data_IF_753428668402
#
_entry.id   IF_753428668402
#
_cell.length_a   1.000
_cell.length_b   1.000
_cell.length_c   1.000
_cell.angle_alpha   90.00
_cell.angle_beta   90.00
_cell.angle_gamma   90.00
#
_symmetry.space_group_name_H-M   'P 1'
#
loop_
_entity.id
_entity.type
_entity.pdbx_description
1 polymer ?
#
# COMPACT_ATOMS: atom_id res chain seq x y z
N UNK A 1 19.99 -25.25 -34.25
CA UNK A 1 18.69 -24.54 -34.77
C UNK A 1 17.68 -24.83 -34.24
N UNK A 2 17.38 -23.88 -33.41
CA UNK A 2 16.80 -23.19 -32.98
C UNK A 2 15.36 -22.60 -33.68
N UNK A 3 14.29 -22.44 -32.81
CA UNK A 3 12.71 -21.22 -32.89
C UNK A 3 12.11 -22.41 -31.61
N UNK A 4 11.54 -21.21 -30.79
CA UNK A 4 11.69 -20.04 -30.66
C UNK A 4 10.47 -19.52 -29.76
N UNK A 5 11.22 -18.59 -28.57
CA UNK A 5 9.82 -18.12 -27.92
C UNK A 5 8.25 -18.23 -28.39
N UNK A 6 7.45 -18.03 -27.37
CA UNK A 6 6.35 -17.39 -26.52
C UNK A 6 5.39 -17.78 -25.53
N UNK A 7 6.38 -17.04 -24.39
CA UNK A 7 5.30 -16.77 -23.41
C UNK A 7 5.91 -16.15 -22.29
N UNK A 8 5.89 -14.10 -22.17
CA UNK A 8 6.42 -13.58 -21.13
C UNK A 8 5.01 -12.69 -21.72
N UNK A 9 4.33 -12.78 -20.35
CA UNK A 9 3.53 -12.28 -19.39
C UNK A 9 2.58 -12.40 -18.46
N UNK A 10 2.79 -11.15 -17.62
CA UNK A 10 1.88 -11.31 -16.54
C UNK A 10 2.64 -11.61 -14.92
N UNK A 11 3.77 -11.01 -15.12
CA UNK A 11 4.77 -10.78 -13.63
C UNK A 11 4.94 -8.96 -13.56
N UNK A 12 4.30 -8.63 -13.24
CA UNK A 12 4.46 -7.06 -13.02
C UNK A 12 3.40 -6.30 -11.61
N UNK A 13 3.20 -7.38 -11.12
CA UNK A 13 1.89 -7.21 -9.71
C UNK A 13 2.70 -7.05 -8.60
N UNK A 14 3.17 -5.68 -8.39
CA UNK A 14 4.33 -5.64 -7.21
C UNK A 14 4.63 -4.19 -7.10
N UNK A 15 4.48 -3.77 -7.87
CA UNK A 15 4.65 -2.47 -7.86
C UNK A 15 3.94 -0.73 -7.24
N UNK A 16 3.55 -0.84 -6.52
CA UNK A 16 2.86 0.02 -5.31
C UNK A 16 4.33 0.22 -4.95
N UNK A 17 5.49 0.43 -5.55
CA UNK A 17 6.50 1.44 -5.01
C UNK A 17 5.64 2.80 -4.40
N UNK A 18 6.29 3.11 -3.01
CA UNK A 18 6.04 4.09 -2.39
C UNK A 18 7.11 5.14 -3.06
N UNK A 19 6.33 5.89 -4.17
CA UNK A 19 6.92 6.76 -4.84
C UNK A 19 6.93 8.10 -3.64
N UNK A 20 7.28 7.89 -2.17
CA UNK A 20 6.91 9.08 -1.28
C UNK A 20 8.22 9.20 -1.09
N UNK A 21 8.96 9.11 -1.78
CA UNK A 21 10.45 9.98 -1.27
C UNK A 21 11.36 10.66 -2.83
N UNK A 22 11.39 12.40 -3.23
CA UNK A 22 12.52 12.43 -3.79
C UNK A 22 12.32 12.52 -5.45
N UNK A 23 12.08 13.93 -6.07
CA UNK A 23 12.18 13.72 -7.11
C UNK A 23 12.87 15.04 -7.18
N UNK A 24 14.32 16.19 -6.65
CA UNK A 24 14.33 17.72 -6.67
C UNK A 24 15.54 17.84 -7.76
N UNK A 25 14.97 18.48 -8.29
CA UNK A 25 15.32 19.71 -8.97
C UNK A 25 16.18 19.45 -10.54
N UNK A 26 15.79 19.70 -11.88
CA UNK A 26 16.72 20.03 -12.77
C UNK A 26 16.75 19.56 -14.67
N UNK A 27 15.83 20.05 -15.34
CA UNK A 27 15.73 21.36 -15.89
C UNK A 27 15.98 21.20 -17.25
N UNK A 28 14.98 21.41 -18.16
CA UNK A 28 14.85 21.59 -19.37
C UNK A 28 15.36 20.10 -20.30
N UNK A 29 14.50 20.11 -21.05
CA UNK A 29 13.80 20.86 -22.51
C UNK A 29 12.91 19.78 -23.21
N UNK A 30 11.42 19.95 -23.38
CA UNK A 30 10.99 19.10 -24.24
C UNK A 30 11.36 20.24 -25.70
N UNK A 31 11.35 19.18 -26.90
CA UNK A 31 9.91 19.47 -27.93
C UNK A 31 9.73 18.12 -28.85
N UNK A 32 8.20 18.30 -28.70
CA UNK A 32 7.22 18.33 -29.68
C UNK A 32 7.57 17.69 -31.33
N UNK A 33 6.16 17.11 -31.63
CA UNK A 33 5.32 17.28 -32.81
C UNK A 33 5.58 16.14 -34.06
N UNK A 34 5.05 15.76 -35.18
CA UNK A 34 4.16 15.54 -35.30
C UNK A 34 4.16 14.63 -37.26
N UNK A 35 3.25 14.41 -37.77
CA UNK A 35 2.22 13.19 -37.93
C UNK A 35 2.65 12.69 -39.40
N UNK A 36 1.77 11.29 -39.64
CA UNK A 36 1.65 11.09 -40.99
C UNK A 36 0.21 9.87 -41.01
N UNK A 37 -0.53 10.59 -41.93
CA UNK A 37 -1.65 9.98 -42.73
C UNK A 37 -1.50 9.12 -43.49
N UNK A 38 -2.42 8.05 -43.90
CA UNK A 38 -3.06 8.00 -45.02
C UNK A 38 -3.63 6.33 -45.56
N UNK A 39 -4.85 6.45 -45.75
CA UNK A 39 -5.64 5.09 -46.28
C UNK A 39 -6.88 4.12 -46.04
N UNK A 40 -8.19 4.87 -46.17
CA UNK A 40 -9.05 4.51 -46.55
C UNK A 40 -9.37 3.65 -47.98
N UNK A 41 -10.22 2.95 -48.81
CA UNK A 41 -12.01 3.01 -48.27
C UNK A 41 -12.45 1.90 -48.21
N UNK A 42 -13.81 1.62 -47.61
CA UNK A 42 -14.74 1.23 -48.02
C UNK A 42 -15.31 -0.03 -48.83
N UNK A 43 -15.95 -1.04 -47.92
CA UNK A 43 -16.90 -1.72 -48.68
C UNK A 43 -17.77 -2.03 -47.67
N UNK A 44 -19.38 -1.84 -47.70
CA UNK A 44 -20.54 -2.45 -46.61
C UNK A 44 -21.30 -2.66 -47.82
N UNK A 45 -22.52 -3.76 -48.05
CA UNK A 45 -23.23 -4.27 -46.75
C UNK A 45 -23.55 -5.76 -46.80
N UNK A 46 -23.62 -6.50 -45.55
CA UNK A 46 -24.90 -7.62 -45.87
C UNK A 46 -25.41 -7.46 -44.23
N UNK A 47 -26.78 -7.52 -44.53
CA UNK A 47 -27.55 -7.70 -43.43
C UNK A 47 -28.18 -8.87 -42.74
N UNK A 48 -28.75 -8.95 -41.62
CA UNK A 48 -29.62 -10.03 -40.63
C UNK A 48 -28.29 -11.34 -39.95
N UNK A 49 -28.66 -10.96 -38.64
CA UNK A 49 -29.68 -11.91 -37.65
C UNK A 49 -29.45 -11.34 -36.47
N UNK A 50 -30.75 -10.70 -36.23
CA UNK A 50 -31.02 -10.10 -34.56
C UNK A 50 -31.22 -11.64 -33.85
N UNK A 51 -30.13 -12.00 -33.00
CA UNK A 51 -30.86 -13.17 -31.93
C UNK A 51 -30.38 -11.95 -30.60
N UNK A 52 -31.43 -12.05 -29.99
CA UNK A 52 -31.58 -11.05 -28.18
C UNK A 52 -30.94 -12.19 -27.49
N UNK A 53 -29.56 -11.50 -27.05
CA UNK A 53 -29.05 -12.44 -26.31
C UNK A 53 -30.27 -12.38 -24.81
N UNK A 54 -30.28 -13.05 -23.67
CA UNK A 54 -30.93 -12.64 -22.96
C UNK A 54 -30.10 -11.60 -21.86
N UNK A 55 -30.67 -10.59 -21.50
CA UNK A 55 -30.48 -9.78 -20.84
C UNK A 55 -30.42 -10.13 -19.62
N UNK A 56 -29.16 -10.50 -19.08
CA UNK A 56 -29.30 -10.76 -17.42
C UNK A 56 -29.17 -9.88 -16.88
N UNK A 57 -30.19 -8.99 -16.95
CA UNK A 57 -30.45 -7.62 -16.03
C UNK A 57 -30.18 -8.87 -14.68
N UNK A 58 -28.83 -8.50 -13.80
CA UNK A 58 -28.21 -9.14 -12.78
C UNK A 58 -28.80 -7.42 -11.89
N UNK A 59 -29.82 -8.15 -11.13
CA UNK A 59 -29.97 -6.89 -9.66
C UNK A 59 -29.22 -6.52 -9.64
N UNK A 60 -28.68 -5.34 -9.12
CA UNK A 60 -27.53 -4.85 -8.86
C UNK A 60 -27.35 -5.01 -7.04
N UNK A 61 -27.76 -5.53 -6.56
CA UNK A 61 -27.26 -6.53 -4.68
C UNK A 61 -26.03 -6.28 -5.35
N UNK A 62 -25.62 -5.48 -4.36
CA UNK A 62 -23.50 -5.10 -4.76
C UNK A 62 -22.98 -6.60 -4.23
N UNK A 63 -22.01 -6.65 -5.20
CA UNK A 63 -21.39 -7.65 -5.41
C UNK A 63 -20.48 -7.60 -4.06
N UNK A 64 -20.51 -8.75 -3.55
CA UNK A 64 -20.03 -8.96 -2.25
C UNK A 64 -19.00 -9.32 -2.14
N UNK A 65 -17.86 -9.10 -1.20
CA UNK A 65 -16.25 -9.27 -0.78
C UNK A 65 -16.19 -11.17 -0.45
N UNK A 66 -15.86 -11.42 -1.70
CA UNK A 66 -14.74 -13.17 -1.71
C UNK A 66 -13.88 -12.84 -2.13
N UNK A 67 -12.56 -13.95 -1.32
CA UNK A 67 -10.85 -14.20 -1.75
C UNK A 67 -11.18 -13.78 -3.11
N UNK A 68 -10.17 -12.85 -3.79
CA UNK A 68 -9.76 -12.92 -5.66
C UNK A 68 -8.88 -14.32 -5.39
N UNK A 69 -8.84 -14.68 -6.76
CA UNK A 69 -7.47 -14.92 -7.27
C UNK A 69 -6.72 -14.03 -7.57
N UNK A 70 -5.13 -14.27 -7.03
CA UNK A 70 -4.67 -13.17 -7.00
C UNK A 70 -3.75 -13.45 -8.70
N UNK A 71 -4.06 -14.42 -9.63
CA UNK A 71 -3.47 -15.22 -11.25
C UNK A 71 -4.60 -14.85 -11.75
N UNK A 72 -5.66 -15.02 -11.42
CA UNK A 72 -7.01 -15.01 -11.82
C UNK A 72 -7.02 -13.55 -13.04
N UNK A 73 -8.17 -13.28 -14.09
CA UNK A 73 -9.10 -12.33 -14.82
C UNK A 73 -9.83 -11.67 -13.60
N UNK A 74 -10.16 -11.21 -13.58
CA UNK A 74 -11.20 -10.66 -13.38
C UNK A 74 -12.53 -10.75 -13.48
N UNK A 75 -13.32 -11.42 -13.18
CA UNK A 75 -14.47 -11.71 -13.40
C UNK A 75 -15.87 -10.28 -13.15
N UNK A 76 -15.10 -9.68 -12.55
CA UNK A 76 -15.87 -8.37 -11.79
C UNK A 76 -15.93 -7.05 -12.51
N UNK A 77 -16.83 -6.41 -13.15
CA UNK A 77 -16.53 -4.75 -13.70
C UNK A 77 -15.93 -3.60 -12.64
N UNK A 78 -14.94 -2.79 -13.25
CA UNK A 78 -14.74 -1.64 -11.57
C UNK A 78 -15.88 -1.24 -11.09
N UNK A 79 -16.75 -0.77 -11.49
CA UNK A 79 -18.18 -0.33 -10.49
C UNK A 79 -18.12 -1.47 -9.65
N UNK A 80 -18.23 -3.03 -9.81
CA UNK A 80 -18.80 -3.97 -8.48
C UNK A 80 -17.10 -4.01 -7.96
N UNK A 81 -16.09 -3.96 -8.55
CA UNK A 81 -14.50 -3.74 -7.20
C UNK A 81 -14.88 -2.56 -6.56
N UNK A 82 -15.13 -1.43 -6.85
CA UNK A 82 -14.71 -0.57 -6.42
C UNK A 82 -16.59 -0.06 -5.20
N UNK A 83 -17.29 -1.05 -5.28
CA UNK A 83 -18.81 -1.20 -4.37
C UNK A 83 -17.55 -2.22 -2.97
N UNK A 84 -17.08 -3.04 -3.54
CA UNK A 84 -16.46 -4.27 -2.90
C UNK A 84 -15.01 -3.47 -1.75
N UNK A 85 -14.46 -2.46 -2.72
CA UNK A 85 -13.62 -1.99 -1.73
C UNK A 85 -14.64 -1.00 -0.81
N UNK A 86 -15.70 -0.42 -1.06
CA UNK A 86 -16.27 0.22 -0.02
C UNK A 86 -16.73 -0.52 0.87
N UNK A 87 -17.27 -1.65 1.27
CA UNK A 87 -17.63 -2.30 1.86
C UNK A 87 -16.77 -3.94 2.39
N UNK A 88 -15.77 -3.96 2.42
CA UNK A 88 -14.57 -5.15 2.48
C UNK A 88 -14.92 -5.22 4.10
N UNK A 89 -14.01 -6.23 4.85
CA UNK A 89 -14.21 -6.72 6.21
C UNK A 89 -13.05 -6.12 6.69
N UNK A 90 -12.23 -5.40 6.13
CA UNK A 90 -10.77 -3.95 7.02
C UNK A 90 -11.69 -2.48 6.80
N UNK A 91 -13.15 -2.46 6.31
CA UNK A 91 -13.82 -0.97 6.59
C UNK A 91 -14.63 -0.87 7.95
N UNK A 92 -15.05 -2.31 8.72
CA UNK A 92 -15.81 -1.67 9.48
C UNK A 92 -15.37 -2.91 10.84
N UNK A 93 -15.63 -2.46 11.98
CA UNK A 93 -15.64 -3.15 13.10
C UNK A 93 -14.27 -1.97 13.83
N UNK A 94 -13.95 -3.28 14.64
CA UNK A 94 -12.58 -2.37 15.64
C UNK A 94 -11.72 -3.32 15.68
N UNK A 95 -10.62 -2.65 15.69
CA UNK A 95 -9.18 -3.61 16.29
C UNK A 95 -8.86 -3.75 17.41
N UNK A 96 -8.83 -4.38 18.56
CA UNK A 96 -7.99 -4.53 19.65
C UNK A 96 -6.65 -4.17 19.51
N UNK A 97 -6.75 -3.54 21.07
CA UNK A 97 -5.14 -3.46 21.47
C UNK A 97 -4.42 -4.99 21.93
N UNK A 98 -3.75 -5.38 21.40
CA UNK A 98 -2.86 -6.19 22.22
C UNK A 98 -1.80 -6.14 23.70
N UNK A 99 -1.88 -7.46 23.95
CA UNK A 99 -1.67 -7.30 25.69
C UNK A 99 -0.06 -7.12 25.65
N UNK A 100 0.55 -7.22 25.17
CA UNK A 100 1.83 -6.95 25.39
C UNK A 100 2.68 -6.35 23.75
N UNK A 101 3.91 -5.81 23.87
CA UNK A 101 4.78 -5.34 23.14
C UNK A 101 5.68 -4.90 24.01
N UNK A 102 6.80 -5.01 23.39
CA UNK A 102 8.51 -4.36 24.36
C UNK A 102 9.32 -4.28 22.97
N UNK A 103 9.40 -3.06 22.69
CA UNK A 103 10.62 -2.63 21.91
C UNK A 103 11.87 -2.37 22.52
N UNK A 104 13.17 -2.78 21.73
CA UNK A 104 14.31 -2.35 22.09
C UNK A 104 14.57 -0.83 21.94
N UNK A 105 15.17 -0.31 22.64
CA UNK A 105 15.60 1.29 23.01
C UNK A 105 16.36 1.18 21.18
N UNK A 106 15.93 2.26 20.71
CA UNK A 106 16.70 2.41 18.90
C UNK A 106 17.97 4.01 18.86
N UNK A 107 19.08 3.46 19.16
CA UNK A 107 19.69 4.76 18.88
C UNK A 107 19.73 5.32 17.61
N UNK A 108 19.99 7.21 17.48
CA UNK A 108 19.76 7.67 16.39
C UNK A 108 20.48 6.86 14.71
N UNK A 109 21.68 6.60 14.74
CA UNK A 109 22.25 6.01 14.19
C UNK A 109 22.35 4.67 14.20
N UNK A 110 21.32 3.63 14.40
CA UNK A 110 21.24 1.95 14.88
C UNK A 110 22.45 1.41 13.63
N UNK A 111 23.16 0.51 14.66
CA UNK A 111 24.11 -0.77 13.34
C UNK A 111 22.67 -1.47 12.60
N UNK A 112 23.22 -2.22 11.80
CA UNK A 112 22.09 -3.19 10.96
C UNK A 112 21.48 -4.30 11.70
N UNK A 113 22.35 -4.48 13.04
CA UNK A 113 21.84 -5.57 13.88
C UNK A 113 20.75 -5.28 14.98
N UNK A 114 21.14 -3.72 15.77
CA UNK A 114 20.42 -3.00 16.58
C UNK A 114 18.75 -3.04 15.43
N UNK A 115 18.79 -2.27 14.15
CA UNK A 115 17.90 -1.75 13.37
C UNK A 115 16.78 -2.96 13.18
N UNK A 116 17.89 -4.32 12.68
CA UNK A 116 17.11 -6.20 12.59
C UNK A 116 16.78 -6.16 13.84
N UNK A 117 16.91 -6.09 14.76
CA UNK A 117 16.36 -6.23 16.28
C UNK A 117 15.18 -5.51 16.55
N UNK A 118 15.46 -4.09 16.45
CA UNK A 118 14.03 -3.20 16.49
C UNK A 118 12.82 -3.47 15.50
N UNK A 119 13.24 -3.69 14.01
CA UNK A 119 12.26 -4.27 13.56
C UNK A 119 11.72 -5.38 13.76
N UNK A 120 12.46 -6.44 14.26
CA UNK A 120 12.05 -7.73 14.54
C UNK A 120 10.87 -8.06 15.70
N UNK A 121 11.12 -6.59 16.66
CA UNK A 121 10.05 -6.76 17.88
C UNK A 121 8.88 -5.86 17.64
N UNK A 122 9.39 -5.11 16.58
CA UNK A 122 7.82 -4.12 16.49
C UNK A 122 7.08 -4.99 15.10
N UNK A 123 7.59 -6.02 14.48
CA UNK A 123 6.80 -7.07 13.61
C UNK A 123 6.40 -8.15 13.82
N UNK A 124 6.86 -8.69 15.35
CA UNK A 124 6.17 -9.28 16.47
C UNK A 124 4.75 -8.53 16.97
N UNK A 125 4.70 -7.41 17.77
CA UNK A 125 3.73 -6.69 17.77
C UNK A 125 3.05 -6.51 16.86
N UNK A 126 3.50 -5.85 15.60
CA UNK A 126 2.21 -5.77 14.62
C UNK A 126 1.28 -7.00 14.13
N UNK A 127 2.62 -7.89 13.51
CA UNK A 127 1.81 -9.40 13.47
C UNK A 127 1.05 -9.67 14.34
N UNK A 128 0.89 -9.47 15.58
CA UNK A 128 -0.05 -9.91 16.55
C UNK A 128 -1.10 -9.31 16.56
N UNK A 129 -1.15 -7.74 15.91
CA UNK A 129 -2.05 -6.34 15.71
C UNK A 129 -2.55 -6.90 14.66
N UNK A 130 -2.02 -7.51 13.45
CA UNK A 130 -2.83 -8.09 12.38
C UNK A 130 -3.51 -9.47 12.64
N UNK A 131 -2.53 -10.37 13.10
CA UNK A 131 -3.32 -12.06 13.39
C UNK A 131 -4.81 -11.54 14.20
N UNK A 132 -4.73 -10.53 14.76
CA UNK A 132 -6.20 -10.67 16.07
C UNK A 132 -7.17 -10.14 14.84
N UNK A 133 -7.11 -8.73 13.94
CA UNK A 133 -7.83 -7.90 12.84
C UNK A 133 -8.27 -9.05 12.12
N UNK A 134 -7.15 -9.81 11.88
CA UNK A 134 -7.37 -10.54 10.41
C UNK A 134 -8.47 -11.88 11.15
N UNK A 135 -8.61 -12.60 12.39
CA UNK A 135 -9.10 -13.74 12.59
C UNK A 135 -10.39 -13.15 13.34
N UNK A 136 -10.45 -12.15 13.51
CA UNK A 136 -11.82 -11.46 14.13
C UNK A 136 -13.01 -11.26 12.63
N UNK A 137 -12.49 -11.19 10.98
CA UNK A 137 -13.04 -11.18 10.24
C UNK A 137 -12.92 -12.40 9.30
N UNK A 138 -12.53 -13.36 9.25
CA UNK A 138 -12.16 -14.53 8.97
C UNK A 138 -11.31 -14.44 7.41
N UNK A 139 -10.80 -13.55 7.82
CA UNK A 139 -9.25 -13.21 6.76
C UNK A 139 -8.21 -13.96 7.09
N UNK A 140 -7.42 -14.37 5.94
CA UNK A 140 -6.22 -15.03 5.82
C UNK A 140 -5.27 -13.97 6.32
N UNK A 141 -3.81 -14.77 6.77
CA UNK A 141 -3.09 -13.75 7.61
C UNK A 141 -1.95 -14.82 7.74
N UNK A 142 -0.86 -13.65 7.30
CA UNK A 142 0.75 -14.87 7.28
C UNK A 142 1.46 -13.93 7.66
N UNK A 143 2.48 -14.27 8.72
CA UNK A 143 3.50 -13.37 9.63
C UNK A 143 4.36 -12.98 8.53
N UNK A 144 5.20 -11.83 8.83
CA UNK A 144 6.05 -11.63 7.73
C UNK A 144 7.96 -11.62 8.41
N UNK A 145 8.42 -12.09 7.63
CA UNK A 145 9.93 -11.85 8.28
C UNK A 145 10.68 -10.57 7.80
N UNK A 146 11.47 -10.45 8.28
CA UNK A 146 12.09 -9.06 8.45
C UNK A 146 13.24 -8.68 7.82
N UNK A 147 14.43 -8.49 6.77
CA UNK A 147 15.65 -8.43 6.58
C UNK A 147 16.36 -7.23 6.52
N UNK A 148 17.11 -6.80 7.41
CA UNK A 148 18.01 -5.48 7.21
C UNK A 148 19.13 -5.77 6.37
N UNK A 149 19.10 -4.87 5.22
CA UNK A 149 19.99 -4.97 3.95
C UNK A 149 20.89 -3.69 3.67
N UNK A 150 22.33 -3.70 3.22
CA UNK A 150 22.39 -2.05 2.50
C UNK A 150 22.07 -2.09 0.93
N UNK A 151 21.89 -1.22 0.55
CA UNK A 151 21.34 -0.63 -0.79
C UNK A 151 22.87 -0.69 -1.76
N UNK A 152 23.19 -1.07 -2.49
CA UNK A 152 22.27 -1.85 -3.70
C UNK A 152 23.00 -3.51 -3.31
N UNK A 153 23.26 -3.90 -2.35
CA UNK A 153 23.31 -5.33 -1.93
C UNK A 153 22.13 -5.95 -1.57
N UNK A 154 21.11 -6.38 -2.38
CA UNK A 154 20.29 -7.12 -1.93
C UNK A 154 20.39 -8.42 -1.73
N UNK A 155 19.77 -8.95 -0.66
CA UNK A 155 19.85 -10.64 -0.54
C UNK A 155 20.01 -11.20 -1.61
N UNK A 156 20.54 -12.64 -2.07
CA UNK A 156 20.70 -13.35 -2.77
C UNK A 156 19.37 -14.40 -2.65
N UNK A 157 18.61 -14.49 -1.40
CA UNK A 157 17.58 -15.15 -1.51
C UNK A 157 16.26 -14.26 -1.37
N UNK A 158 16.58 -13.48 -1.55
CA UNK A 158 15.14 -12.52 -2.50
C UNK A 158 14.31 -13.20 -3.53
N UNK A 159 12.96 -13.33 -3.50
CA UNK A 159 12.57 -13.40 -4.73
C UNK A 159 11.79 -12.91 -5.40
N UNK A 160 11.93 -11.29 -4.91
CA UNK A 160 11.24 -10.38 -5.49
C UNK A 160 11.71 -9.62 -7.02
N UNK A 161 12.15 -9.36 -8.11
CA UNK A 161 13.13 -8.49 -9.00
C UNK A 161 13.45 -8.16 -8.54
N UNK A 162 14.85 -8.15 -8.43
CA UNK A 162 16.63 -6.99 -8.11
C UNK A 162 16.27 -5.38 -8.43
N UNK A 163 14.93 -5.05 -9.72
CA UNK A 163 14.87 -3.92 -9.89
C UNK A 163 13.87 -3.56 -9.64
N UNK A 164 13.20 -3.85 -8.21
CA UNK A 164 12.38 -3.58 -7.60
C UNK A 164 12.22 -3.02 -5.80
N UNK A 165 13.69 -2.99 -5.63
CA UNK A 165 14.26 -2.57 -4.89
C UNK A 165 14.93 -1.12 -4.56
N UNK A 166 14.76 -0.37 -3.51
CA UNK A 166 15.00 1.17 -3.93
C UNK A 166 16.22 1.07 -2.69
N UNK A 167 16.42 2.43 -2.49
CA UNK A 167 17.52 3.01 -1.05
C UNK A 167 16.53 3.33 0.07
N UNK A 168 15.20 4.16 -0.21
CA UNK A 168 14.80 4.78 0.50
C UNK A 168 13.20 4.53 0.80
N UNK A 169 12.91 3.42 0.56
CA UNK A 169 11.91 2.42 0.79
C UNK A 169 11.83 1.10 1.11
N UNK A 170 10.94 0.37 2.17
CA UNK A 170 11.28 -1.11 2.29
C UNK A 170 10.52 -1.92 1.01
N UNK A 171 11.15 -2.77 0.71
CA UNK A 171 10.37 -3.90 -0.45
C UNK A 171 9.78 -4.97 0.20
N UNK A 172 8.67 -4.77 0.15
CA UNK A 172 7.10 -6.10 0.58
C UNK A 172 7.20 -7.18 -0.12
N UNK A 173 8.01 -7.97 -0.01
CA UNK A 173 8.05 -9.18 -1.66
C UNK A 173 7.35 -10.11 -0.38
N UNK A 174 5.47 -10.19 -1.01
CA UNK A 174 5.06 -11.21 -0.69
C UNK A 174 4.78 -12.50 -1.39
N UNK A 175 5.92 -13.18 -2.22
CA UNK A 175 5.96 -14.00 -2.66
C UNK A 175 7.05 -14.96 -2.07
N UNK A 176 8.00 -14.83 -1.48
CA UNK A 176 8.61 -14.85 0.00
C UNK A 176 8.28 -15.15 1.31
N UNK A 177 7.29 -13.71 2.02
CA UNK A 177 7.11 -13.40 2.81
C UNK A 177 7.57 -12.85 3.92
N UNK A 178 8.96 -12.19 2.62
CA UNK A 178 9.94 -11.71 3.22
C UNK A 178 9.46 -9.43 3.43
N UNK A 179 9.82 -8.95 4.14
CA UNK A 179 10.01 -7.46 4.22
C UNK A 179 11.30 -7.22 4.45
N UNK A 180 12.13 -6.98 3.34
CA UNK A 180 13.45 -6.23 2.85
C UNK A 180 13.57 -5.01 3.07
N UNK A 181 14.46 -4.66 4.08
CA UNK A 181 14.13 -3.18 4.89
C UNK A 181 15.66 -1.94 4.64
N UNK A 182 15.99 -1.41 3.18
CA UNK A 182 17.38 -1.08 3.29
C UNK A 182 17.57 -0.14 4.88
N UNK A 183 18.72 -0.33 5.18
CA UNK A 183 19.19 0.42 6.53
C UNK A 183 19.15 2.07 6.40
N UNK A 184 18.69 2.55 5.54
CA UNK A 184 18.92 4.07 6.03
C UNK A 184 17.23 4.40 5.64
N UNK A 185 16.49 3.51 5.41
CA UNK A 185 15.01 3.98 4.94
C UNK A 185 14.29 4.28 6.20
N UNK A 186 13.26 4.51 5.70
CA UNK A 186 11.91 5.11 6.79
C UNK A 186 11.86 6.41 7.69
N UNK A 187 10.90 7.30 7.86
CA UNK A 187 10.44 8.55 8.84
C UNK A 187 12.16 8.77 9.41
N UNK A 188 11.29 6.93 10.46
CA UNK A 188 11.97 7.10 11.36
C UNK A 188 13.49 7.20 11.83
N UNK A 189 14.50 6.67 10.72
CA UNK A 189 15.38 7.00 10.13
C UNK A 189 15.93 8.88 10.04
N UNK A 190 15.21 9.49 9.17
CA UNK A 190 14.93 10.87 8.86
C UNK A 190 15.21 11.55 10.38
N UNK A 191 14.39 11.47 11.27
CA UNK A 191 13.60 11.85 12.93
C UNK A 191 15.10 11.58 13.51
N UNK A 192 15.95 10.43 13.42
CA UNK A 192 17.29 10.31 14.31
C UNK A 192 18.00 10.80 13.81
N UNK A 193 18.55 11.24 12.33
CA UNK A 193 19.32 11.95 12.00
C UNK A 193 19.71 13.04 11.92
N UNK A 194 17.79 13.54 11.67
CA UNK A 194 17.87 15.11 11.80
C UNK A 194 17.98 15.59 13.33
N UNK A 195 17.85 14.55 14.45
CA UNK A 195 17.69 14.95 15.94
C UNK A 195 16.01 15.81 16.09
N UNK A 196 15.66 15.37 15.37
CA UNK A 196 13.28 16.12 15.77
C UNK A 196 13.03 14.89 16.72
N UNK A 197 13.67 13.61 16.91
CA UNK A 197 13.34 12.65 17.45
C UNK A 197 14.75 12.15 18.54
N UNK A 198 14.81 12.38 19.63
CA UNK A 198 16.56 12.08 20.79
C UNK A 198 16.59 11.50 21.48
N UNK A 199 15.26 11.04 21.85
CA UNK A 199 15.09 9.74 23.08
C UNK A 199 15.39 7.90 22.50
N UNK A 200 15.96 7.19 22.69
CA UNK A 200 15.78 6.27 22.03
C UNK A 200 14.61 4.89 22.14
N UNK A 201 13.69 5.36 22.68
CA UNK A 201 12.30 4.78 22.80
C UNK A 201 11.48 5.36 22.39
N UNK A 202 11.55 6.68 22.01
CA UNK A 202 10.81 7.08 21.36
C UNK A 202 11.06 7.17 19.53
N UNK A 203 12.39 6.70 19.10
CA UNK A 203 12.44 6.57 18.05
C UNK A 203 12.02 4.92 17.19
N UNK A 204 12.59 4.14 18.61
CA UNK A 204 11.68 2.71 18.03
C UNK A 204 9.95 2.59 17.96
N UNK A 205 9.52 3.60 18.56
CA UNK A 205 8.08 3.72 17.88
C UNK A 205 7.52 4.72 16.45
N UNK A 206 8.88 5.10 16.45
CA UNK A 206 8.68 5.83 14.81
C UNK A 206 9.31 4.37 14.24
N UNK A 207 9.64 3.55 14.07
CA UNK A 207 10.32 2.74 13.43
C UNK A 207 8.85 1.65 13.35
N UNK A 208 8.21 1.65 14.63
CA UNK A 208 7.10 0.75 14.24
C UNK A 208 5.87 1.60 13.59
N UNK A 209 5.67 2.54 13.23
CA UNK A 209 4.83 3.12 12.45
C UNK A 209 5.93 2.95 11.27
N UNK A 210 6.87 2.94 10.70
CA UNK A 210 7.17 2.67 9.49
C UNK A 210 6.59 1.30 8.99
N UNK A 211 6.90 0.39 9.51
CA UNK A 211 6.91 -0.99 9.76
C UNK A 211 5.40 -1.12 9.63
N UNK A 212 4.50 -0.20 10.28
CA UNK A 212 3.39 -0.51 10.08
C UNK A 212 2.75 0.12 8.81
N UNK A 213 3.45 0.82 7.96
CA UNK A 213 2.84 1.14 6.72
C UNK A 213 3.61 0.15 5.82
N UNK A 214 4.61 -0.72 5.83
CA UNK A 214 4.96 -1.82 5.23
C UNK A 214 4.13 -3.30 5.54
N UNK A 215 3.04 -3.48 6.39
CA UNK A 215 2.41 -4.42 7.04
C UNK A 215 0.97 -3.99 6.31
N UNK A 216 0.33 -3.02 6.02
CA UNK A 216 -0.61 -2.82 5.11
C UNK A 216 -0.55 -3.73 3.63
N UNK A 217 0.93 -3.61 3.18
CA UNK A 217 0.91 -4.01 1.95
C UNK A 217 0.52 -5.32 1.95
N UNK A 218 1.09 -6.70 3.02
CA UNK A 218 1.42 -7.54 3.76
C UNK A 218 -0.40 -8.00 3.77
N UNK A 219 -1.09 -7.01 4.93
CA UNK A 219 -2.18 -7.52 5.05
C UNK A 219 -3.70 -7.39 3.82
N UNK A 220 -2.97 -6.34 3.06
CA UNK A 220 -4.21 -6.57 1.64
C UNK A 220 -3.51 -7.35 0.63
N UNK A 221 -2.40 -8.24 0.91
CA UNK A 221 -2.22 -8.74 -0.06
C UNK A 221 -2.71 -10.46 0.37
N UNK A 222 -2.79 -10.73 1.54
CA UNK A 222 -3.03 -11.97 2.38
C UNK A 222 -4.84 -12.14 2.14
N UNK A 223 -5.20 -10.98 2.62
CA UNK A 223 -6.86 -10.28 2.29
C UNK A 223 -7.52 -10.53 1.03
N UNK A 224 -6.81 -10.06 -0.23
CA UNK A 224 -6.58 -10.23 -1.67
C UNK A 224 -7.10 -8.86 -1.08
N UNK A 225 -7.92 -7.92 -0.70
CA UNK A 225 -8.29 -6.81 -1.41
C UNK A 225 -7.10 -5.65 -2.10
N UNK A 226 -6.01 -6.24 -1.82
CA UNK A 226 -4.77 -5.48 -2.95
C UNK A 226 -4.93 -5.45 -4.35
N UNK A 227 -5.55 -6.71 -3.76
CA UNK A 227 -5.84 -7.71 -5.76
C UNK A 227 -7.29 -7.16 -6.11
N UNK A 228 -8.15 -7.03 -5.08
CA UNK A 228 -9.53 -6.47 -6.01
C UNK A 228 -8.79 -4.79 -6.27
N UNK A 229 -8.01 -4.19 -6.01
CA UNK A 229 -7.41 -2.68 -6.00
C UNK A 229 -6.52 -2.62 -7.20
N UNK A 230 -6.05 -3.62 -7.47
CA UNK A 230 -5.01 -4.01 -9.25
C UNK A 230 -6.25 -3.79 -10.22
N UNK A 231 -7.23 -5.28 -9.52
CA UNK A 231 -7.64 -5.20 -10.80
C UNK A 231 -8.65 -4.02 -11.16
N UNK A 232 -9.15 -3.62 -10.11
CA UNK A 232 -9.79 -2.21 -10.56
C UNK A 232 -8.99 -1.23 -11.28
N UNK A 233 -7.73 -0.82 -10.99
CA UNK A 233 -6.78 -0.25 -11.62
C UNK A 233 -6.60 -0.08 -13.01
N UNK A 234 -6.61 -1.81 -13.31
CA UNK A 234 -6.25 -2.23 -14.48
C UNK A 234 -7.62 -2.06 -15.34
N UNK A 235 -8.78 -2.18 -15.13
CA UNK A 235 -9.94 -2.04 -16.04
C UNK A 235 -10.58 -0.78 -16.11
N UNK A 236 -9.99 0.02 -15.08
CA UNK A 236 -10.26 1.83 -15.56
C UNK A 236 -8.98 2.06 -16.15
N UNK A 237 -7.97 1.67 -17.00
CA UNK A 237 -6.77 2.17 -17.79
C UNK A 237 -7.45 3.08 -18.80
N UNK A 238 -8.67 2.75 -19.35
CA UNK A 238 -9.22 4.03 -20.81
C UNK A 238 -10.14 5.31 -19.78
N UNK A 239 -10.00 5.45 -18.19
CA UNK A 239 -11.12 5.93 -17.80
C UNK A 239 -9.76 6.50 -16.73
N UNK A 240 -8.60 7.65 -16.99
CA UNK A 240 -7.46 8.06 -16.18
C UNK A 240 -8.10 8.86 -15.06
N UNK A 241 -9.19 9.56 -14.68
CA UNK A 241 -9.60 10.25 -14.11
C UNK A 241 -10.32 9.71 -12.74
N UNK A 242 -10.68 8.51 -13.13
CA UNK A 242 -11.31 7.63 -11.96
C UNK A 242 -10.60 6.13 -11.55
N UNK A 243 -9.73 6.29 -12.25
CA UNK A 243 -8.23 5.56 -12.09
C UNK A 243 -7.22 6.56 -11.00
N UNK A 244 -7.59 7.78 -11.33
CA UNK A 244 -6.43 8.68 -10.43
C UNK A 244 -7.36 8.98 -9.11
N UNK A 245 -8.86 8.45 -8.91
CA UNK A 245 -9.42 9.40 -8.04
C UNK A 245 -9.49 7.73 -7.23
N UNK A 246 -9.52 6.32 -7.83
CA UNK A 246 -9.31 5.23 -7.02
C UNK A 246 -8.03 5.31 -6.22
N UNK A 247 -6.59 5.76 -7.05
CA UNK A 247 -5.34 5.73 -6.69
C UNK A 247 -5.47 6.77 -5.24
N UNK A 248 -5.95 7.57 -5.15
CA UNK A 248 -6.05 8.87 -4.03
C UNK A 248 -7.08 7.81 -2.79
N UNK A 249 -7.65 7.16 -3.74
CA UNK A 249 -8.36 6.35 -2.31
C UNK A 249 -7.86 5.25 -1.15
N UNK A 250 -7.18 4.47 -2.64
CA UNK A 250 -6.40 3.57 -2.14
C UNK A 250 -5.21 3.75 -0.97
N UNK A 251 -4.62 5.11 -1.87
CA UNK A 251 -3.15 5.57 -0.94
C UNK A 251 -3.78 5.99 0.59
N UNK A 252 -4.69 6.76 0.28
CA UNK A 252 -5.35 7.33 2.07
C UNK A 252 -5.78 6.30 2.65
N UNK A 253 -6.35 5.28 2.31
CA UNK A 253 -6.74 3.84 2.82
C UNK A 253 -5.30 3.22 3.93
N UNK A 254 -5.04 3.13 2.84
CA UNK A 254 -3.08 2.87 3.32
C UNK A 254 -2.61 3.81 4.71
N UNK A 255 -2.59 4.64 4.32
CA UNK A 255 -1.77 5.92 5.30
C UNK A 255 -2.72 5.86 6.32
N UNK A 256 -4.28 5.59 6.63
CA UNK A 256 -4.94 5.63 7.95
C UNK A 256 -4.90 4.38 8.39
N UNK A 257 -4.90 2.98 7.58
CA UNK A 257 -5.06 2.26 8.85
C UNK A 257 -3.80 1.49 9.00
N UNK A 258 -2.48 1.78 8.57
CA UNK A 258 -1.50 1.76 8.80
C UNK A 258 -0.93 2.49 10.26
N UNK A 259 -1.70 3.76 9.96
CA UNK A 259 -1.58 4.94 11.42
C UNK A 259 -2.29 3.88 12.52
N UNK A 260 -3.77 3.03 12.11
CA UNK A 260 -4.63 3.15 13.15
C UNK A 260 -3.99 1.93 13.99
N UNK A 261 -3.19 0.93 12.88
CA UNK A 261 -2.28 -0.19 13.47
C UNK A 261 -1.30 0.00 14.44
N UNK A 262 -0.92 0.52 14.05
CA UNK A 262 0.78 1.13 14.73
C UNK A 262 -0.05 1.42 16.74
N UNK A 263 -1.41 1.95 16.29
CA UNK A 263 -1.94 2.46 17.93
C UNK A 263 -2.50 1.43 18.46
N UNK A 264 -2.37 0.32 17.61
CA UNK A 264 -3.38 -0.76 18.53
C UNK A 264 -2.09 -1.85 19.35
N UNK A 265 -0.98 -1.60 19.66
CA UNK A 265 -0.18 -2.12 20.66
C UNK A 265 -0.10 -1.07 21.97
N UNK A 266 0.16 -1.48 23.04
CA UNK A 266 -0.04 -1.07 24.41
C UNK A 266 1.14 0.50 25.22
N UNK A 267 0.14 1.19 25.11
CA UNK A 267 0.41 2.70 25.45
C UNK A 267 1.88 3.40 25.39
N UNK A 268 2.91 2.27 26.11
CA UNK A 268 4.51 2.48 25.79
C UNK A 268 5.08 2.34 24.64
N UNK A 269 4.49 1.89 23.85
CA UNK A 269 4.58 1.38 22.68
C UNK A 269 4.35 1.71 21.44
N UNK A 270 3.30 2.36 21.37
CA UNK A 270 1.99 3.52 20.36
C UNK A 270 3.79 4.53 20.15
N UNK A 271 3.16 5.14 18.71
CA UNK A 271 3.85 6.18 18.56
C UNK A 271 4.16 7.25 19.74
N UNK A 272 5.18 7.47 19.85
CA UNK A 272 4.73 8.99 21.23
C UNK A 272 4.25 9.74 20.75
N UNK A 273 4.01 11.18 21.29
CA UNK A 273 3.31 12.29 21.24
C UNK A 273 3.88 13.14 20.36
N UNK A 274 5.03 13.28 20.81
CA UNK A 274 6.66 14.12 19.75
C UNK A 274 6.39 13.54 18.10
N UNK A 275 6.59 11.97 18.35
CA UNK A 275 6.60 11.43 16.74
C UNK A 275 4.91 11.47 16.11
N UNK A 276 3.80 11.45 16.64
CA UNK A 276 2.73 11.74 16.16
C UNK A 276 2.55 12.95 15.59
N UNK A 277 2.84 14.01 16.47
CA UNK A 277 3.46 15.05 15.63
C UNK A 277 3.60 15.76 14.48
N UNK A 278 5.31 15.15 14.46
CA UNK A 278 5.81 14.56 12.98
C UNK A 278 5.04 14.11 12.42
N UNK A 279 4.33 13.27 12.33
CA UNK A 279 4.01 12.27 11.22
C UNK A 279 2.35 13.13 10.74
N UNK A 280 1.39 13.56 11.80
CA UNK A 280 0.74 14.88 11.56
C UNK A 280 0.82 16.01 10.45
N UNK A 281 2.23 16.78 10.46
CA UNK A 281 2.80 17.80 9.98
C UNK A 281 2.65 17.61 8.83
N UNK A 282 1.97 18.17 7.80
CA UNK A 282 2.00 18.22 5.96
C UNK A 282 3.57 18.58 6.01
N UNK A 283 4.12 19.18 6.77
CA UNK A 283 5.49 19.96 6.45
C UNK A 283 7.01 18.57 6.12
N UNK A 284 6.39 17.49 7.26
CA UNK A 284 7.19 16.38 6.87
C UNK A 284 6.93 15.55 6.06
N UNK A 285 6.08 15.54 4.87
CA UNK A 285 5.36 14.90 3.34
C UNK A 285 5.87 15.88 2.49
N UNK A 286 6.36 15.38 1.37
CA UNK A 286 6.39 15.77 -0.14
C UNK A 286 5.41 15.09 -0.53
N UNK A 287 4.93 16.05 -1.39
CA UNK A 287 3.36 15.92 -2.60
C UNK A 287 3.71 14.39 -3.34
N UNK A 288 2.85 13.76 -3.09
CA UNK A 288 3.15 12.04 -3.69
C UNK A 288 2.41 12.05 -5.38
N UNK A 289 2.44 11.24 -5.85
CA UNK A 289 1.67 10.71 -7.30
C UNK A 289 0.51 10.26 -7.00
N UNK A 290 -0.45 10.14 -5.72
CA UNK A 290 -1.30 9.94 -5.59
C UNK A 290 -2.08 11.31 -4.71
N UNK A 291 -1.29 11.43 -3.28
CA UNK A 291 -2.07 12.29 -2.41
C UNK A 291 -1.07 13.68 -2.16
N UNK A 292 -1.46 14.47 -1.77
CA UNK A 292 -0.74 15.91 -1.62
C UNK A 292 0.15 15.56 -0.34
N UNK A 293 0.85 16.35 0.62
CA UNK A 293 1.41 16.42 1.72
C UNK A 293 0.44 16.83 2.72
N UNK A 294 -0.28 17.41 2.40
CA UNK A 294 -1.52 17.98 3.84
C UNK A 294 -2.98 16.75 3.84
N UNK A 295 -2.97 16.15 2.31
CA UNK A 295 -3.96 14.79 2.60
C UNK A 295 -3.51 13.92 3.38
N UNK A 296 -1.71 13.59 3.16
CA UNK A 296 -0.91 12.09 3.68
C UNK A 296 -1.31 12.51 5.24
N UNK A 297 -1.08 13.34 5.93
CA UNK A 297 -0.87 14.24 7.05
C UNK A 297 -2.40 13.99 7.45
N UNK A 298 -3.47 13.95 6.99
CA UNK A 298 -4.76 14.03 7.57
C UNK A 298 -4.77 12.87 7.46
N UNK A 299 -4.73 11.76 6.71
CA UNK A 299 -4.90 10.53 6.99
C UNK A 299 -4.40 9.80 8.57
N UNK A 300 -2.92 10.07 8.21
CA UNK A 300 -2.26 9.66 9.67
C UNK A 300 -2.74 10.47 10.45
N UNK A 301 -3.57 11.27 10.86
CA UNK A 301 -3.77 11.79 12.24
C UNK A 301 -5.27 11.12 11.96
N UNK A 302 -6.44 10.94 11.46
CA UNK A 302 -7.64 10.28 10.78
C UNK A 302 -7.10 8.75 11.90
N UNK A 303 -6.02 8.04 11.26
CA UNK A 303 -5.91 7.03 11.43
C UNK A 303 -5.18 6.66 13.00
N UNK A 304 -4.25 8.04 13.49
CA UNK A 304 -4.01 7.68 14.87
C UNK A 304 -4.76 8.16 16.14
N UNK A 305 -6.16 8.63 15.37
CA UNK A 305 -7.17 9.17 16.53
C UNK A 305 -8.45 8.23 16.52
N UNK A 306 -8.56 7.11 15.32
CA UNK A 306 -9.92 6.41 15.11
C UNK A 306 -10.03 5.27 16.04
N UNK A 307 -8.99 5.45 17.02
CA UNK A 307 -9.30 4.36 18.39
C UNK A 307 -9.57 3.09 18.20
N UNK A 308 -8.96 2.27 16.81
CA UNK A 308 -9.23 1.01 16.17
C UNK A 308 -10.18 1.02 15.39
N UNK A 309 -11.43 1.70 15.35
CA UNK A 309 -12.31 2.00 14.50
C UNK A 309 -12.03 1.85 12.79
N UNK A 310 -12.11 0.99 12.09
CA UNK A 310 -11.45 0.98 10.54
C UNK A 310 -12.29 1.38 10.04
N UNK A 311 -13.63 1.83 10.03
CA UNK A 311 -15.24 2.63 9.58
C UNK A 311 -14.30 4.02 9.36
N UNK A 312 -13.48 4.36 10.62
CA UNK A 312 -12.53 5.70 10.09
C UNK A 312 -11.98 6.14 8.94
N UNK A 313 -10.91 4.21 8.56
CA UNK A 313 -10.30 4.41 7.32
C UNK A 313 -10.81 4.17 6.34
N UNK A 314 -12.07 4.38 6.16
CA UNK A 314 -12.87 3.81 4.93
C UNK A 314 -12.60 5.12 3.95
N UNK A 315 -12.04 5.07 3.28
CA UNK A 315 -11.37 6.25 2.00
C UNK A 315 -12.00 6.29 1.14
N UNK A 316 -12.64 4.64 0.57
CA UNK A 316 -13.89 4.70 -0.40
C UNK A 316 -15.21 5.48 -0.24
N UNK A 317 -15.26 5.50 0.62
CA UNK A 317 -16.60 6.47 1.21
C UNK A 317 -16.41 7.62 1.47
N UNK A 318 -15.30 7.85 2.14
CA UNK A 318 -14.82 9.32 2.03
C UNK A 318 -15.25 10.29 1.14
N UNK A 319 -15.56 11.56 1.03
CA UNK A 319 -16.00 12.93 0.54
C UNK A 319 -14.59 13.10 -0.43
N UNK A 320 -14.84 13.44 -1.89
CA UNK A 320 -13.28 13.54 -3.10
C UNK A 320 -12.46 14.28 -1.90
N UNK A 321 -13.07 15.85 -1.66
CA UNK A 321 -12.26 16.69 -1.29
C UNK A 321 -11.02 16.06 -0.08
N UNK A 322 -11.47 15.14 0.67
CA UNK A 322 -10.98 14.56 1.67
C UNK A 322 -9.86 13.92 1.23
N UNK A 323 -9.94 13.37 -0.04
CA UNK A 323 -8.85 12.46 -0.48
C UNK A 323 -8.28 12.90 -2.11
N UNK A 324 -8.25 13.97 -2.25
CA UNK A 324 -7.98 15.15 -3.03
C UNK A 324 -6.42 15.55 -3.02
#
# INVERSE_FOLDING_TARGET
MAIGCVLALFLGIGIITATVLLNRSGGGDDPTAAPTTSGSPTEEPTTEATTEAPTVSGSSEGAAFEPADPYGESLKTPDEIWSILEDNPMTSGTVSTIGSCELPGTPKEPSDEQLQATLDAAGGCLSSVWSTASSDRELPWSNRSLVVYKHPDVPSSAVCEPDTFDAETPRVCNIDGTIYWPSGSGIAHEMGASGAVGDEAELSTAYLWDLSYSYVNAGWWDSTIGIYYSQMSQGLEDDPDRQAEAKRRYASQNICVASLMSMRVPTAAQPSETVRGILSDPKTWQDGPAVTAETHARWIKKGLEADGDLAACNAWKAPLDEVA
#
